data_IF_561629128497
#
_entry.id   IF_561629128497
#
_cell.length_a   1.000
_cell.length_b   1.000
_cell.length_c   1.000
_cell.angle_alpha   90.00
_cell.angle_beta   90.00
_cell.angle_gamma   90.00
#
_symmetry.space_group_name_H-M   'P 1'
#
loop_
_entity.id
_entity.type
_entity.pdbx_description
1 polymer ?
#
# COMPACT_ATOMS: atom_id res chain seq x y z
N UNK A 1 15.96 17.26 20.00
CA UNK A 1 15.16 16.24 20.58
C UNK A 1 14.38 15.42 19.29
N UNK A 2 14.76 14.34 18.75
CA UNK A 2 13.56 13.72 17.44
C UNK A 2 12.89 13.25 18.15
N UNK A 3 11.55 13.68 18.27
CA UNK A 3 10.35 12.83 19.04
C UNK A 3 9.80 11.59 17.83
N UNK A 4 9.69 10.70 18.36
CA UNK A 4 8.86 9.59 17.38
C UNK A 4 7.89 9.64 17.46
N UNK A 5 7.19 9.50 16.21
CA UNK A 5 5.72 9.75 16.13
C UNK A 5 5.03 8.88 16.45
N UNK A 6 3.76 8.83 17.60
CA UNK A 6 3.04 7.75 18.21
C UNK A 6 2.94 7.11 16.78
N UNK A 7 2.79 5.56 17.47
CA UNK A 7 2.72 4.53 16.12
C UNK A 7 1.31 4.50 15.88
N UNK A 8 1.00 4.32 14.66
CA UNK A 8 -0.53 4.60 14.78
C UNK A 8 -1.41 3.28 15.00
N UNK A 9 -2.55 3.35 15.60
CA UNK A 9 -3.51 2.18 16.00
C UNK A 9 -3.02 0.64 15.14
N UNK A 10 -3.34 0.99 13.54
CA UNK A 10 -3.20 -0.19 12.83
C UNK A 10 -1.88 -0.42 12.77
N UNK A 11 -0.48 0.32 13.00
CA UNK A 11 0.81 -0.04 12.97
C UNK A 11 0.94 -1.33 14.38
N UNK A 12 0.25 -0.53 15.64
CA UNK A 12 0.60 -1.45 16.66
C UNK A 12 -0.39 -2.80 16.65
N UNK A 13 -1.71 -2.71 15.78
CA UNK A 13 -2.54 -3.93 15.74
C UNK A 13 -1.73 -5.24 14.84
N UNK A 14 -0.70 -4.52 14.07
CA UNK A 14 -0.02 -5.38 12.91
C UNK A 14 0.96 -5.90 13.88
N UNK A 15 2.05 -4.96 14.87
CA UNK A 15 3.19 -5.52 15.87
C UNK A 15 2.61 -6.26 16.30
N UNK A 16 1.33 -6.57 17.12
CA UNK A 16 1.02 -7.79 18.26
C UNK A 16 0.09 -8.68 17.07
N UNK A 17 0.10 -8.36 16.09
CA UNK A 17 -0.01 -9.71 15.27
C UNK A 17 1.63 -10.74 14.76
N UNK A 18 2.11 -9.77 14.12
CA UNK A 18 3.37 -10.21 13.90
C UNK A 18 3.99 -11.21 15.87
N UNK A 19 4.11 -10.42 16.36
CA UNK A 19 4.64 -11.09 17.72
C UNK A 19 3.63 -12.53 18.16
N UNK A 20 1.86 -12.46 17.90
CA UNK A 20 1.53 -13.58 18.20
C UNK A 20 1.29 -14.77 17.12
N UNK A 21 2.21 -14.31 16.08
CA UNK A 21 2.79 -15.52 14.77
C UNK A 21 4.02 -15.57 15.01
N UNK A 22 5.01 -15.09 15.79
CA UNK A 22 6.02 -15.54 16.00
C UNK A 22 6.90 -15.34 14.52
N UNK A 23 6.61 -14.47 13.66
CA UNK A 23 7.61 -14.30 12.20
C UNK A 23 7.92 -12.46 12.38
N UNK A 24 9.16 -12.54 11.63
CA UNK A 24 9.96 -11.73 11.43
C UNK A 24 9.01 -10.47 10.41
N UNK A 25 9.50 -9.34 10.97
CA UNK A 25 9.17 -8.22 9.84
C UNK A 25 9.33 -8.23 8.18
N UNK A 26 10.07 -8.76 8.27
CA UNK A 26 10.97 -9.22 6.42
C UNK A 26 9.73 -10.64 5.98
N UNK A 27 9.62 -11.07 6.97
CA UNK A 27 8.64 -12.73 6.09
C UNK A 27 7.23 -12.08 6.06
N UNK A 28 6.53 -10.81 7.34
CA UNK A 28 5.74 -10.58 6.91
C UNK A 28 5.46 -9.74 5.88
N UNK A 29 6.60 -8.92 5.59
CA UNK A 29 6.14 -8.01 4.10
C UNK A 29 6.65 -8.89 2.76
N UNK A 30 7.81 -9.83 2.74
CA UNK A 30 7.18 -10.82 1.82
C UNK A 30 6.14 -11.56 1.68
N UNK A 31 5.07 -11.87 2.46
CA UNK A 31 4.03 -12.44 3.05
C UNK A 31 3.11 -11.64 1.72
N UNK A 32 3.22 -9.91 2.51
CA UNK A 32 1.98 -9.08 1.78
C UNK A 32 2.79 -8.93 0.54
N UNK A 33 3.70 -9.07 0.04
CA UNK A 33 4.20 -8.83 -1.38
C UNK A 33 4.48 -6.90 -1.50
N UNK A 34 5.35 -6.72 -0.48
CA UNK A 34 5.90 -5.30 -0.32
C UNK A 34 7.77 -5.53 0.10
N UNK A 35 8.14 -4.33 0.23
CA UNK A 35 9.58 -3.99 0.96
C UNK A 35 9.44 -3.87 2.06
N UNK A 36 10.62 -4.99 2.43
CA UNK A 36 10.62 -4.73 4.43
C UNK A 36 10.80 -3.06 4.64
N UNK A 37 11.37 -2.14 4.39
CA UNK A 37 11.42 -0.90 4.39
C UNK A 37 9.90 -0.48 4.44
N UNK A 38 9.37 -0.45 3.63
CA UNK A 38 7.99 -0.11 3.24
C UNK A 38 7.24 -0.80 4.16
N UNK A 39 6.96 -2.07 4.81
CA UNK A 39 6.66 -2.42 5.76
C UNK A 39 6.74 -1.45 7.35
N UNK A 40 8.00 -1.84 7.19
CA UNK A 40 8.40 -1.02 8.44
C UNK A 40 7.77 0.81 8.84
N UNK A 41 8.23 1.54 7.41
CA UNK A 41 7.64 2.96 7.69
C UNK A 41 5.92 2.73 7.44
N UNK A 42 5.22 1.94 7.56
CA UNK A 42 3.73 1.28 7.67
C UNK A 42 3.24 1.36 8.79
N UNK A 43 4.17 0.68 9.55
CA UNK A 43 4.13 0.02 10.93
C UNK A 43 4.53 1.33 11.78
N UNK A 44 5.45 2.18 11.37
CA UNK A 44 5.59 3.01 12.43
C UNK A 44 4.85 4.45 11.75
N UNK A 45 4.00 4.53 10.73
CA UNK A 45 3.02 5.63 10.71
C UNK A 45 3.96 6.83 9.99
N UNK A 46 5.10 6.51 9.81
CA UNK A 46 6.19 7.80 9.09
C UNK A 46 7.38 7.06 8.46
N UNK A 47 7.86 7.67 7.50
CA UNK A 47 8.93 7.74 7.04
C UNK A 47 10.04 8.84 6.96
N UNK A 48 11.61 8.71 6.71
CA UNK A 48 12.38 9.74 7.31
C UNK A 48 12.76 10.19 5.60
N UNK A 49 12.92 11.42 5.35
CA UNK A 49 12.96 12.24 4.11
C UNK A 49 13.90 13.44 4.63
N UNK A 50 15.33 13.62 3.86
CA UNK A 50 16.15 14.53 4.62
C UNK A 50 16.27 14.66 5.83
N UNK A 51 16.26 13.56 6.62
CA UNK A 51 16.58 13.89 8.35
C UNK A 51 15.72 14.02 8.95
N UNK A 52 14.20 14.17 8.33
CA UNK A 52 12.99 14.43 8.89
C UNK A 52 11.68 13.39 8.68
N UNK A 53 11.34 13.34 10.20
CA UNK A 53 10.45 12.46 10.14
C UNK A 53 8.59 12.74 9.25
N UNK A 54 8.25 12.24 8.28
CA UNK A 54 7.43 12.76 7.57
C UNK A 54 6.18 11.37 8.05
N UNK A 55 5.05 12.10 8.09
CA UNK A 55 3.70 10.93 9.10
C UNK A 55 3.57 10.14 7.47
N UNK A 56 2.82 8.58 7.66
CA UNK A 56 2.79 8.28 6.65
C UNK A 56 1.78 7.08 7.05
N UNK A 57 0.36 7.90 6.26
CA UNK A 57 -0.67 6.55 6.48
C UNK A 57 -1.04 5.43 5.25
N UNK A 58 -1.19 4.36 5.99
CA UNK A 58 -1.09 2.96 4.48
C UNK A 58 -2.02 3.37 3.85
N UNK A 59 -2.51 2.68 2.45
CA UNK A 59 -3.32 2.96 1.79
C UNK A 59 -4.23 1.72 2.13
N UNK A 60 -5.33 1.83 2.14
CA UNK A 60 -6.36 0.74 2.49
C UNK A 60 -5.82 -0.70 1.93
N UNK A 61 -5.89 -0.68 0.79
CA UNK A 61 -5.42 -1.54 -0.29
C UNK A 61 -4.19 -2.26 0.06
N UNK A 62 -3.30 -1.97 0.56
CA UNK A 62 -1.91 -2.31 1.22
C UNK A 62 -1.84 -2.52 2.68
N UNK A 63 -3.14 -1.80 3.60
CA UNK A 63 -2.88 -2.30 4.88
C UNK A 63 -3.94 -3.83 4.87
N UNK A 64 -4.78 -3.47 4.19
CA UNK A 64 -5.43 -4.93 4.18
C UNK A 64 -4.65 -6.35 3.72
N UNK A 65 -3.55 -6.39 2.99
CA UNK A 65 -2.48 -7.17 2.30
C UNK A 65 -1.62 -7.17 3.06
N UNK A 66 -1.67 -6.62 4.24
CA UNK A 66 -1.01 -6.65 5.44
C UNK A 66 -1.07 -7.16 5.72
N UNK A 67 -2.55 -6.80 6.67
CA UNK A 67 -3.43 -7.44 7.75
C UNK A 67 -3.52 -9.11 6.93
N UNK A 68 -3.79 -9.85 5.96
CA UNK A 68 -4.00 -10.85 5.60
C UNK A 68 -2.64 -11.70 5.92
N UNK A 69 -1.76 -10.82 5.32
CA UNK A 69 -0.23 -11.40 5.72
C UNK A 69 0.36 -11.97 7.09
N UNK A 70 -0.70 -11.34 8.46
CA UNK A 70 -0.08 -11.27 9.70
C UNK A 70 -1.25 -11.88 10.44
N UNK A 71 -2.35 -12.69 9.35
CA UNK A 71 -3.64 -12.92 10.19
C UNK A 71 -4.49 -12.19 10.97
N UNK A 72 -5.08 -10.63 10.95
CA UNK A 72 -5.26 -9.76 11.40
C UNK A 72 -6.62 -9.60 10.66
N UNK A 73 -8.00 -10.05 11.13
CA UNK A 73 -9.01 -9.61 10.54
C UNK A 73 -9.83 -8.31 10.02
N UNK A 74 -11.19 -8.53 9.19
CA UNK A 74 -11.37 -7.26 9.21
C UNK A 74 -12.03 -6.27 10.34
N UNK A 75 -12.70 -6.97 11.72
CA UNK A 75 -13.03 -6.30 12.56
C UNK A 75 -12.26 -5.93 13.58
N UNK A 76 -11.04 -6.12 13.44
CA UNK A 76 -9.82 -5.52 13.74
C UNK A 76 -9.29 -4.56 13.33
N UNK A 77 -9.58 -4.35 12.06
CA UNK A 77 -9.42 -3.12 11.45
C UNK A 77 -10.60 -2.21 11.48
N UNK A 78 -11.87 -2.57 11.57
CA UNK A 78 -12.51 -1.95 12.18
C UNK A 78 -12.56 -0.83 13.79
N UNK A 79 -12.19 -1.67 14.68
CA UNK A 79 -12.17 -0.92 15.66
C UNK A 79 -10.45 -0.41 15.70
N UNK A 80 -10.02 -0.56 14.59
CA UNK A 80 -8.46 0.37 15.00
C UNK A 80 -8.89 1.92 13.88
N UNK A 81 -9.87 1.81 13.34
CA UNK A 81 -10.62 2.86 12.88
C UNK A 81 -10.20 3.24 11.06
N UNK A 82 -9.67 1.79 10.77
CA UNK A 82 -9.69 1.52 8.83
C UNK A 82 -10.43 1.00 8.66
N UNK A 83 -11.94 1.38 8.33
CA UNK A 83 -13.06 0.81 7.71
C UNK A 83 -12.82 0.71 6.21
N UNK A 84 -12.11 1.21 5.46
CA UNK A 84 -11.60 0.95 4.26
C UNK A 84 -10.92 -0.03 3.80
N UNK A 85 -9.73 -0.04 5.01
CA UNK A 85 -8.89 -1.45 4.70
C UNK A 85 -9.91 -2.78 5.32
N UNK A 86 -10.43 -2.85 6.36
CA UNK A 86 -11.39 -3.83 6.23
C UNK A 86 -12.09 -4.25 4.84
N UNK A 87 -13.32 -3.01 4.40
CA UNK A 87 -13.85 -3.91 3.57
C UNK A 87 -12.88 -4.16 1.89
N UNK A 88 -11.38 -3.91 1.87
CA UNK A 88 -10.56 -3.95 0.37
C UNK A 88 -9.94 -5.84 1.60
N UNK A 89 -10.20 -5.78 2.29
CA UNK A 89 -9.73 -7.10 3.09
C UNK A 89 -10.86 -8.25 3.14
N UNK A 90 -11.67 -7.79 2.84
CA UNK A 90 -13.25 -8.82 3.12
C UNK A 90 -13.47 -9.13 1.42
N UNK A 91 -12.79 -8.03 0.55
CA UNK A 91 -13.16 -8.24 -0.87
C UNK A 91 -12.38 -9.03 -1.26
N UNK A 92 -11.03 -8.75 -0.97
CA UNK A 92 -9.58 -9.95 -1.02
C UNK A 92 -9.89 -11.18 -0.71
N UNK A 93 -11.09 -11.53 0.52
CA UNK A 93 -11.22 -12.78 1.02
C UNK A 93 -11.98 -14.06 -0.02
N UNK A 94 -13.50 -12.51 -0.24
CA UNK A 94 -14.40 -13.18 -0.71
C UNK A 94 -14.08 -14.01 -2.34
N UNK A 95 -13.45 -12.74 -3.31
CA UNK A 95 -12.49 -13.34 -4.34
C UNK A 95 -11.52 -14.52 -4.13
N UNK A 96 -10.87 -14.41 -3.04
CA UNK A 96 -10.10 -16.24 -3.25
C UNK A 96 -11.26 -16.95 -2.44
N UNK A 97 -12.20 -16.97 -1.75
CA UNK A 97 -13.26 -18.08 -1.61
C UNK A 97 -14.03 -18.33 -2.71
N UNK A 98 -14.20 -18.16 -4.11
CA UNK A 98 -14.50 -18.04 -5.46
C UNK A 98 -13.70 -18.36 -6.25
N UNK A 99 -12.24 -18.80 -6.20
CA UNK A 99 -11.31 -19.50 -7.28
C UNK A 99 -11.30 -20.68 -6.58
N UNK A 100 -11.53 -22.03 -7.53
CA UNK A 100 -11.19 -23.22 -7.22
C UNK A 100 -9.55 -23.19 -6.83
N UNK A 101 -8.97 -23.93 -5.88
CA UNK A 101 -8.08 -24.17 -5.69
C UNK A 101 -6.97 -24.99 -6.25
N UNK A 102 -6.07 -24.14 -6.96
CA UNK A 102 -5.21 -24.75 -8.17
C UNK A 102 -3.73 -24.55 -7.27
N UNK A 103 -2.97 -25.41 -7.27
CA UNK A 103 -1.46 -25.51 -6.02
C UNK A 103 -0.80 -24.26 -7.42
N UNK A 104 -0.28 -23.49 -6.82
CA UNK A 104 0.70 -22.80 -7.42
C UNK A 104 1.31 -21.31 -6.56
N UNK A 105 1.67 -21.68 -5.65
CA UNK A 105 2.31 -20.81 -4.39
C UNK A 105 3.82 -20.79 -4.52
N UNK A 106 4.28 -19.68 -6.02
CA UNK A 106 5.89 -20.04 -6.34
C UNK A 106 5.62 -18.73 -7.53
N UNK A 107 4.83 -17.55 -7.77
CA UNK A 107 5.18 -16.78 -8.87
C UNK A 107 5.68 -15.25 -8.16
N UNK A 108 6.86 -14.94 -8.28
CA UNK A 108 7.58 -13.73 -7.65
C UNK A 108 6.40 -12.34 -8.71
N UNK A 109 6.04 -11.41 -8.64
CA UNK A 109 6.46 -9.96 -8.59
C UNK A 109 4.94 -10.04 -10.02
N UNK A 110 4.07 -10.35 -9.89
CA UNK A 110 2.47 -10.10 -10.03
C UNK A 110 2.60 -8.28 -10.79
N UNK A 111 1.70 -8.16 -11.60
CA UNK A 111 1.59 -6.75 -12.26
C UNK A 111 1.46 -5.47 -11.43
N UNK A 112 1.04 -5.67 -10.30
CA UNK A 112 0.28 -4.79 -8.81
C UNK A 112 1.87 -4.30 -8.45
N UNK A 113 2.77 -5.09 -8.47
CA UNK A 113 4.16 -4.30 -7.86
C UNK A 113 5.29 -3.75 -9.05
N UNK A 114 5.04 -3.18 -10.27
CA UNK A 114 5.30 -2.68 -11.36
C UNK A 114 4.33 -1.61 -11.37
N UNK A 115 2.80 -1.49 -11.08
CA UNK A 115 1.97 -0.64 -11.18
C UNK A 115 2.13 0.40 -9.31
N UNK A 116 2.39 -0.11 -8.46
CA UNK A 116 3.17 -0.02 -7.20
C UNK A 116 4.59 1.19 -7.20
N UNK A 117 5.32 0.48 -7.76
CA UNK A 117 6.24 0.97 -8.50
C UNK A 117 6.74 2.31 -9.49
N UNK A 118 5.58 2.21 -10.73
CA UNK A 118 5.46 3.23 -10.93
C UNK A 118 4.71 4.21 -10.69
N UNK A 119 3.89 4.46 -9.44
CA UNK A 119 3.02 5.24 -8.77
C UNK A 119 3.96 5.74 -8.04
N UNK A 120 5.36 5.09 -6.96
CA UNK A 120 5.97 5.98 -6.69
C UNK A 120 7.04 6.67 -7.56
N UNK A 121 7.22 6.18 -8.60
CA UNK A 121 7.89 7.39 -9.35
C UNK A 121 7.06 8.72 -9.55
N UNK A 122 5.82 8.34 -9.60
CA UNK A 122 5.09 9.77 -9.85
C UNK A 122 4.70 9.92 -8.95
N UNK A 123 4.36 9.60 -7.76
CA UNK A 123 4.60 10.75 -6.31
C UNK A 123 6.08 10.87 -6.02
N UNK A 124 7.16 10.54 -6.60
CA UNK A 124 8.28 11.26 -6.63
C UNK A 124 8.51 12.95 -7.19
N UNK A 125 7.74 12.92 -8.88
CA UNK A 125 7.85 13.87 -9.49
C UNK A 125 7.08 15.16 -9.03
N UNK A 126 5.78 14.28 -8.80
CA UNK A 126 4.58 15.03 -8.31
C UNK A 126 5.32 16.07 -6.81
N UNK A 127 5.81 15.54 -5.74
CA UNK A 127 6.34 15.58 -4.42
C UNK A 127 7.73 16.66 -5.16
N UNK A 128 8.04 16.32 -5.84
CA UNK A 128 9.33 17.57 -6.53
C UNK A 128 8.87 18.60 -7.56
N UNK A 129 7.43 18.45 -8.12
CA UNK A 129 6.83 19.93 -8.14
C UNK A 129 5.98 20.59 -7.52
N UNK A 130 6.56 20.65 -6.53
CA UNK A 130 5.91 21.54 -5.11
C UNK A 130 6.04 22.54 -4.73
N UNK A 131 5.89 23.31 -5.71
CA UNK A 131 5.84 24.88 -5.98
C UNK A 131 4.53 25.59 -6.35
N UNK A 132 3.77 25.21 -5.27
CA UNK A 132 2.34 26.44 -5.81
C UNK A 132 0.52 25.19 -5.65
N UNK A 133 0.64 24.10 -5.52
CA UNK A 133 -0.67 23.54 -5.16
C UNK A 133 -1.38 22.95 -3.92
N UNK A 134 -2.65 23.96 -3.98
CA UNK A 134 -3.54 23.62 -2.51
C UNK A 134 -3.63 22.18 -2.07
N UNK A 135 -4.27 21.85 -1.38
CA UNK A 135 -5.05 20.52 -0.95
C UNK A 135 -6.29 19.77 -1.99
N UNK A 136 -6.48 20.67 -2.30
CA UNK A 136 -8.44 20.50 -3.58
C UNK A 136 -7.48 19.93 -4.82
N UNK A 137 -6.70 20.80 -5.00
CA UNK A 137 -6.02 20.76 -6.44
C UNK A 137 -4.85 19.14 -6.06
N UNK A 138 -4.49 18.97 -4.72
CA UNK A 138 -3.85 17.75 -4.87
C UNK A 138 -4.41 16.70 -5.08
N UNK A 139 -5.45 16.80 -4.46
CA UNK A 139 -6.93 15.59 -4.61
C UNK A 139 -7.51 15.37 -5.84
N UNK A 140 -7.63 16.34 -6.40
CA UNK A 140 -8.41 16.92 -7.80
C UNK A 140 -7.23 15.66 -8.37
N UNK A 141 -5.89 16.02 -8.73
CA UNK A 141 -4.83 15.56 -9.68
C UNK A 141 -4.37 14.00 -8.99
N UNK A 142 -4.23 13.67 -8.02
CA UNK A 142 -4.78 12.29 -6.91
C UNK A 142 -5.61 11.52 -8.46
N UNK A 143 -7.04 12.30 -7.99
CA UNK A 143 -7.95 11.49 -8.76
C UNK A 143 -7.64 11.16 -10.17
N UNK A 144 -7.64 12.35 -11.03
CA UNK A 144 -7.49 12.45 -12.14
C UNK A 144 -6.39 11.14 -12.72
N UNK A 145 -4.66 11.16 -11.75
CA UNK A 145 -3.53 10.22 -12.17
C UNK A 145 -4.24 8.65 -12.01
N UNK A 146 -5.44 8.57 -10.71
CA UNK A 146 -5.54 7.07 -10.90
C UNK A 146 -6.54 6.76 -11.96
N UNK A 147 -7.49 7.82 -12.74
CA UNK A 147 -7.79 7.47 -13.50
C UNK A 147 -7.30 7.60 -15.22
N UNK A 148 -6.03 7.79 -15.09
CA UNK A 148 -4.45 7.53 -16.01
C UNK A 148 -4.29 6.33 -16.24
N UNK A 149 -3.97 5.93 -14.91
CA UNK A 149 -3.08 4.83 -15.07
C UNK A 149 -4.42 3.96 -14.87
N UNK A 150 -5.64 3.75 -14.37
CA UNK A 150 -6.30 2.53 -14.59
C UNK A 150 -6.95 2.18 -15.88
N UNK A 151 -6.04 3.09 -16.80
CA UNK A 151 -6.63 2.95 -18.42
C UNK A 151 -5.99 1.79 -18.62
N UNK A 152 -6.04 0.56 -19.79
CA UNK A 152 -5.78 -0.05 -20.40
C UNK A 152 -5.00 0.38 -21.33
N UNK A 153 -3.54 -0.20 -21.41
CA UNK A 153 -2.83 0.47 -23.11
C UNK A 153 -3.86 0.27 -24.18
N UNK A 154 -4.46 0.57 -24.88
CA UNK A 154 -5.27 0.36 -25.86
C UNK A 154 -4.66 1.24 -26.86
N UNK A 155 -3.86 1.29 -27.89
CA UNK A 155 -3.44 1.88 -29.21
C UNK A 155 -2.26 2.83 -28.79
N UNK A 156 -0.61 2.44 -28.46
CA UNK A 156 -0.15 3.68 -28.77
C UNK A 156 1.14 3.00 -30.31
N UNK A 157 0.03 1.98 -31.04
CA UNK A 157 0.21 1.43 -32.64
C UNK A 157 0.00 2.02 -33.33
N UNK A 158 -0.26 3.61 -33.50
CA UNK A 158 -0.22 4.44 -34.42
C UNK A 158 0.75 5.60 -35.24
N UNK A 159 2.28 4.90 -35.64
CA UNK A 159 3.11 5.92 -36.59
C UNK A 159 2.69 6.53 -36.96
N UNK A 160 2.76 7.89 -37.31
CA UNK A 160 2.68 8.94 -38.49
C UNK A 160 3.86 8.56 -39.25
N UNK A 161 3.90 7.79 -40.34
CA UNK A 161 5.18 7.79 -41.24
C UNK A 161 5.04 9.58 -42.22
N UNK A 162 6.18 9.67 -42.24
CA UNK A 162 6.36 11.21 -42.63
C UNK A 162 5.58 12.07 -43.87
#
# INVERSE_FOLDING_TARGET
MTERPEAPPEGALLKRALVAMRISQREAARRSGISETRWRQLVSGYQVVSREKVPVRSPDDTLARMARAVGVTAEQLEEAGRGGAATALRDAEAGAAAAPAGPGADAGAGPGSRVDERWHLVQAVLRQARLGLTTSEYDTLAGRITAYVARPAADESAEPTP
#
